data_IF_368304087228
#
_entry.id   IF_368304087228
#
_cell.length_a   1.000
_cell.length_b   1.000
_cell.length_c   1.000
_cell.angle_alpha   90.00
_cell.angle_beta   90.00
_cell.angle_gamma   90.00
#
_symmetry.space_group_name_H-M   'P 1'
#
loop_
_entity.id
_entity.type
_entity.pdbx_description
1 polymer ?
#
# COMPACT_ATOMS: atom_id res chain seq x y z
N UNK A 1 18.76 -8.00 -15.40
CA UNK A 1 18.77 -8.89 -14.53
C UNK A 1 17.58 -7.94 -14.16
N UNK A 2 16.47 -7.86 -14.06
CA UNK A 2 15.22 -6.95 -14.13
C UNK A 2 13.96 -7.91 -13.60
N UNK A 3 13.94 -8.54 -12.53
CA UNK A 3 12.18 -9.43 -12.19
C UNK A 3 11.97 -9.48 -10.83
N UNK A 4 13.32 -9.35 -9.78
CA UNK A 4 13.08 -9.16 -8.14
C UNK A 4 12.50 -7.72 -7.83
N UNK A 5 12.39 -6.75 -8.81
CA UNK A 5 11.96 -5.45 -8.40
C UNK A 5 10.12 -5.27 -7.83
N UNK A 6 9.89 -6.12 -9.59
CA UNK A 6 8.81 -6.14 -9.58
C UNK A 6 7.49 -7.16 -8.65
N UNK A 7 8.48 -8.05 -8.36
CA UNK A 7 7.69 -8.94 -7.18
C UNK A 7 7.84 -8.17 -6.15
N UNK A 8 8.75 -7.46 -5.54
CA UNK A 8 8.87 -6.92 -4.13
C UNK A 8 8.11 -5.95 -4.69
N UNK A 9 7.51 -4.71 -5.40
CA UNK A 9 6.28 -3.82 -5.52
C UNK A 9 5.04 -4.82 -5.60
N UNK A 10 5.14 -5.59 -6.57
CA UNK A 10 3.87 -6.75 -6.11
C UNK A 10 3.13 -6.71 -4.64
N UNK A 11 4.35 -7.48 -4.01
CA UNK A 11 4.30 -7.90 -2.52
C UNK A 11 4.00 -6.93 -1.76
N UNK A 12 4.51 -5.72 -1.44
CA UNK A 12 4.13 -4.39 -1.45
C UNK A 12 2.98 -3.92 -1.24
N UNK A 13 2.58 -3.81 -2.59
CA UNK A 13 0.81 -3.56 -3.39
C UNK A 13 0.11 -4.27 -2.54
N UNK A 14 0.18 -5.76 -2.69
CA UNK A 14 -0.64 -7.28 -2.20
C UNK A 14 -0.94 -6.23 -0.67
N UNK A 15 -0.02 -6.38 -0.03
CA UNK A 15 0.29 -5.60 1.92
C UNK A 15 -0.65 -4.80 1.79
N UNK A 16 -0.24 -3.65 1.05
CA UNK A 16 -0.89 -2.22 1.24
C UNK A 16 -2.49 -2.51 1.13
N UNK A 17 -2.65 -2.90 0.15
CA UNK A 17 -4.51 -3.34 0.01
C UNK A 17 -4.96 -4.31 1.28
N UNK A 18 -3.97 -4.94 1.92
CA UNK A 18 -4.37 -5.46 3.03
C UNK A 18 -4.89 -4.57 4.32
N UNK A 19 -4.30 -4.00 4.42
CA UNK A 19 -3.75 -2.73 5.26
C UNK A 19 -4.67 -1.44 4.94
N UNK A 20 -5.16 -1.18 4.04
CA UNK A 20 -6.34 -0.31 3.68
C UNK A 20 -7.78 -0.69 3.80
N UNK A 21 -7.88 -2.25 3.63
CA UNK A 21 -9.00 -3.46 4.07
C UNK A 21 -9.27 -2.87 5.70
N UNK A 22 -8.21 -3.29 6.12
CA UNK A 22 -8.18 -2.91 7.49
C UNK A 22 -8.98 -2.09 8.36
N UNK A 23 -9.00 -0.89 7.70
CA UNK A 23 -9.95 0.19 8.01
C UNK A 23 -9.16 0.89 9.38
N UNK A 24 -7.82 0.57 9.47
CA UNK A 24 -6.96 1.25 10.40
C UNK A 24 -6.52 2.40 10.08
N UNK A 25 -6.05 2.67 9.05
CA UNK A 25 -5.30 3.87 8.41
C UNK A 25 -6.13 4.97 7.44
N UNK A 26 -5.27 6.11 7.68
CA UNK A 26 -6.68 6.98 7.28
C UNK A 26 -6.40 7.32 5.90
N UNK A 27 -5.17 6.95 5.38
CA UNK A 27 -4.87 7.22 4.11
C UNK A 27 -3.74 6.61 3.74
N UNK A 28 -3.46 6.52 1.88
CA UNK A 28 -2.69 5.64 1.61
C UNK A 28 -0.84 6.07 2.09
N UNK A 29 -0.92 7.38 2.48
CA UNK A 29 0.67 7.34 3.36
C UNK A 29 0.75 7.20 4.99
N UNK A 30 -0.14 6.81 5.58
CA UNK A 30 -0.20 5.99 6.47
C UNK A 30 -0.34 4.77 6.48
N UNK A 31 -0.50 4.15 5.31
CA UNK A 31 -0.50 2.63 4.83
C UNK A 31 1.24 2.69 4.66
N UNK A 32 1.56 3.57 3.42
CA UNK A 32 3.40 3.33 3.28
C UNK A 32 3.79 3.40 4.62
N UNK A 33 3.96 4.37 5.85
CA UNK A 33 4.53 4.07 6.71
C UNK A 33 4.35 3.10 7.50
N UNK A 34 3.63 2.64 7.61
CA UNK A 34 3.36 1.27 8.45
C UNK A 34 3.69 -0.39 7.70
N UNK A 35 3.70 0.06 6.34
CA UNK A 35 4.63 -1.01 5.20
C UNK A 35 6.10 -0.67 5.42
N UNK A 36 6.37 0.64 5.30
CA UNK A 36 7.76 0.86 6.14
C UNK A 36 8.50 0.32 7.48
N UNK A 37 7.43 0.52 8.13
CA UNK A 37 7.27 -0.21 10.23
C UNK A 37 7.83 -1.36 9.81
N UNK A 38 7.09 -2.32 9.16
CA UNK A 38 6.55 -3.22 8.88
C UNK A 38 8.04 -4.64 8.20
N UNK A 39 9.21 -3.10 7.35
CA UNK A 39 9.97 -4.30 6.60
C UNK A 39 10.13 -3.74 5.53
N UNK A 40 9.09 -2.88 4.80
CA UNK A 40 8.85 -2.74 3.19
C UNK A 40 8.78 -1.41 2.78
N UNK A 41 10.75 -1.28 2.89
CA UNK A 41 11.55 -0.15 2.20
C UNK A 41 10.96 0.06 0.71
N UNK A 42 10.57 -0.45 -0.26
CA UNK A 42 9.98 -0.23 -1.41
C UNK A 42 8.61 -0.22 -1.58
N UNK A 43 7.53 0.25 -0.42
CA UNK A 43 6.45 0.39 -0.32
C UNK A 43 5.91 1.90 -0.90
N UNK A 44 7.15 3.04 -0.65
CA UNK A 44 6.80 4.26 -1.46
C UNK A 44 7.24 4.44 -3.07
N UNK A 45 8.02 3.13 -3.38
CA UNK A 45 7.73 2.85 -4.96
C UNK A 45 6.28 2.09 -5.62
N UNK A 46 6.03 0.92 -4.44
CA UNK A 46 5.20 0.50 -4.80
C UNK A 46 3.60 1.52 -5.14
N UNK A 47 3.98 2.05 -4.21
CA UNK A 47 2.72 3.05 -4.29
C UNK A 47 3.10 4.56 -4.94
N UNK A 48 3.70 4.41 -5.66
CA UNK A 48 4.45 5.74 -6.33
C UNK A 48 3.35 6.49 -7.42
N UNK A 49 2.80 5.26 -8.25
CA UNK A 49 1.43 5.22 -9.10
C UNK A 49 0.12 5.50 -8.75
N UNK A 50 -0.21 6.87 -9.38
CA UNK A 50 -1.35 7.72 -9.54
C UNK A 50 -2.43 6.91 -8.98
N UNK A 51 -2.31 5.50 -9.78
CA UNK A 51 -3.42 4.60 -9.84
C UNK A 51 -3.63 3.91 -8.77
N UNK A 52 -2.17 3.54 -7.64
CA UNK A 52 -2.17 2.73 -6.50
C UNK A 52 -3.07 3.43 -5.58
N UNK A 53 -2.36 5.13 -5.59
CA UNK A 53 -2.73 6.28 -4.17
C UNK A 53 -3.92 5.97 -4.44
N UNK A 54 -4.76 6.23 -5.52
CA UNK A 54 -6.47 6.20 -5.64
C UNK A 54 -7.21 4.96 -5.12
N UNK A 55 -6.26 4.14 -5.72
CA UNK A 55 -7.46 2.30 -4.61
C UNK A 55 -7.06 2.16 -3.88
N UNK A 56 -5.88 2.66 -3.28
CA UNK A 56 -5.56 2.81 -1.36
C UNK A 56 -6.69 3.63 -1.13
N UNK A 57 -7.08 4.84 -1.05
CA UNK A 57 -7.63 5.70 -0.81
C UNK A 57 -8.49 5.46 -0.68
N UNK A 58 -9.06 4.97 -1.48
CA UNK A 58 -10.98 4.54 -1.62
C UNK A 58 -10.95 3.39 -0.75
N UNK A 59 -10.15 2.44 -1.10
CA UNK A 59 -10.22 1.42 -0.26
C UNK A 59 -9.88 1.69 1.62
N UNK A 60 -9.34 2.55 2.45
CA UNK A 60 -9.16 2.88 3.57
C UNK A 60 -10.50 3.67 3.31
N UNK A 61 -11.21 4.56 2.92
CA UNK A 61 -12.31 5.34 3.02
C UNK A 61 -13.31 3.98 3.47
N UNK A 62 -13.66 3.02 1.99
CA UNK A 62 -14.50 2.42 2.15
C UNK A 62 -14.46 1.50 3.51
N UNK A 63 -13.32 0.67 3.83
CA UNK A 63 -13.46 0.10 4.70
C UNK A 63 -13.82 0.88 6.36
N UNK A 64 -13.59 1.66 6.11
CA UNK A 64 -13.45 3.12 7.14
C UNK A 64 -15.30 3.50 7.73
N UNK A 65 -15.58 3.07 6.40
CA UNK A 65 -17.43 2.94 6.36
C UNK A 65 -17.97 1.92 6.78
N UNK A 66 -17.50 0.70 6.93
CA UNK A 66 -18.00 -0.28 7.32
C UNK A 66 -17.86 -0.16 8.91
#
# INVERSE_FOLDING_TARGET
MIHSDDRGLQAARARAYVLAESGRFENGHAVEQALIAEGWPNAGQALQSDYARKAIGERCRAARAH
#
